data_IF_329650215580
#
_entry.id   IF_329650215580
#
_cell.length_a   1.000
_cell.length_b   1.000
_cell.length_c   1.000
_cell.angle_alpha   90.00
_cell.angle_beta   90.00
_cell.angle_gamma   90.00
#
_symmetry.space_group_name_H-M   'P 1'
#
loop_
_entity.id
_entity.type
_entity.pdbx_description
1 polymer ?
#
# COMPACT_ATOMS: atom_id res chain seq x y z
N UNK A 1 -10.17 -3.06 22.25
CA UNK A 1 -9.00 -2.08 22.71
C UNK A 1 -8.16 -2.44 22.11
N UNK A 2 -7.73 -1.46 21.04
CA UNK A 2 -6.36 -1.11 20.29
C UNK A 2 -5.09 -1.45 21.41
N UNK A 3 -4.18 -2.30 20.19
CA UNK A 3 -2.92 -2.27 21.02
C UNK A 3 -2.05 -2.18 20.08
N UNK A 4 -1.06 -1.29 20.17
CA UNK A 4 -0.13 -0.55 19.54
C UNK A 4 1.31 -1.90 19.60
N UNK A 5 1.58 -2.20 18.06
CA UNK A 5 2.73 -2.50 18.17
C UNK A 5 4.23 -2.38 17.22
N UNK A 6 4.04 -1.06 17.41
CA UNK A 6 4.91 -0.57 16.45
C UNK A 6 6.59 -0.43 16.79
N UNK A 7 6.57 -0.37 17.39
CA UNK A 7 8.06 -0.96 18.01
C UNK A 7 8.81 -2.06 17.48
N UNK A 8 7.67 -3.19 17.82
CA UNK A 8 7.98 -4.98 17.81
C UNK A 8 8.13 -5.02 15.84
N UNK A 9 6.97 -4.24 15.25
CA UNK A 9 6.46 -4.73 13.90
C UNK A 9 7.83 -3.70 12.88
N UNK A 10 8.65 -2.39 13.52
CA UNK A 10 9.64 -1.58 13.17
C UNK A 10 10.69 -2.87 12.91
N UNK A 11 11.33 -3.33 14.05
CA UNK A 11 12.06 -4.26 14.29
C UNK A 11 12.18 -5.12 13.08
N UNK A 12 11.17 -5.75 13.08
CA UNK A 12 10.98 -6.91 11.99
C UNK A 12 10.96 -6.31 10.39
N UNK A 13 10.80 -5.43 10.02
CA UNK A 13 10.99 -4.49 8.88
C UNK A 13 12.24 -4.03 8.87
N UNK A 14 12.94 -3.60 9.96
CA UNK A 14 14.80 -3.11 9.47
C UNK A 14 15.61 -4.57 9.70
N UNK A 15 15.14 -5.28 10.14
CA UNK A 15 15.72 -6.93 10.32
C UNK A 15 15.24 -7.61 8.72
N UNK A 16 14.25 -7.03 7.92
CA UNK A 16 14.28 -7.65 6.85
C UNK A 16 15.21 -6.30 5.55
N UNK A 17 14.95 -5.12 6.12
CA UNK A 17 15.80 -4.32 5.13
C UNK A 17 17.29 -4.01 5.51
N UNK A 18 17.41 -4.01 6.71
CA UNK A 18 18.76 -3.86 7.27
C UNK A 18 19.86 -4.91 6.16
N UNK A 19 20.80 -4.52 5.58
CA UNK A 19 22.06 -5.47 5.04
C UNK A 19 21.50 -6.02 3.77
N UNK A 20 19.73 -6.28 3.10
CA UNK A 20 19.50 -6.67 1.84
C UNK A 20 20.53 -5.97 0.37
N UNK A 21 21.44 -6.78 0.10
CA UNK A 21 21.93 -6.87 -1.44
C UNK A 21 21.21 -6.35 -1.98
N UNK A 22 21.26 -4.98 -2.75
CA UNK A 22 20.41 -4.33 -3.90
C UNK A 22 21.45 -5.13 -4.96
N UNK A 23 23.05 -5.11 -5.23
CA UNK A 23 23.27 -6.08 -6.45
C UNK A 23 24.68 -6.29 -5.68
N UNK A 24 25.93 -6.95 -6.19
CA UNK A 24 26.98 -7.04 -5.96
C UNK A 24 28.08 -6.31 -5.43
N UNK A 25 28.30 -6.24 -4.34
CA UNK A 25 28.85 -5.30 -3.65
C UNK A 25 27.74 -3.27 -3.56
N UNK A 26 26.80 -3.50 -3.03
CA UNK A 26 26.30 -2.66 -2.93
C UNK A 26 24.84 -2.85 -1.75
N UNK A 27 24.53 -2.57 -0.78
CA UNK A 27 23.77 -2.93 0.09
C UNK A 27 23.02 -1.85 1.00
N UNK A 28 21.41 -2.33 1.73
CA UNK A 28 21.06 -0.94 2.87
C UNK A 28 21.82 -1.32 3.75
N UNK A 29 21.52 0.13 4.49
CA UNK A 29 21.55 0.04 5.81
C UNK A 29 20.77 -0.16 6.90
N UNK A 30 20.30 -0.59 8.13
CA UNK A 30 19.34 -0.24 8.77
C UNK A 30 18.72 0.62 9.05
N UNK A 31 17.41 1.07 8.26
CA UNK A 31 16.78 2.06 8.24
C UNK A 31 16.02 2.66 10.17
N UNK A 32 16.42 2.19 11.29
CA UNK A 32 16.43 2.50 12.63
C UNK A 32 17.47 2.91 13.36
N UNK A 33 18.58 2.66 12.93
CA UNK A 33 20.10 3.28 13.14
C UNK A 33 20.42 4.33 12.02
N UNK A 34 20.48 4.18 11.06
CA UNK A 34 21.46 5.41 9.89
C UNK A 34 19.90 5.73 9.15
N UNK A 35 18.85 5.65 9.26
CA UNK A 35 17.79 5.77 8.03
C UNK A 35 16.50 6.62 9.02
N UNK A 36 15.55 6.43 8.28
CA UNK A 36 14.21 7.15 8.93
C UNK A 36 13.20 6.12 8.92
N UNK A 37 12.12 5.80 10.09
CA UNK A 37 10.98 4.88 9.98
C UNK A 37 10.25 5.61 11.06
N UNK A 38 8.94 6.07 10.40
CA UNK A 38 7.81 7.02 11.10
C UNK A 38 6.25 5.94 10.79
N UNK A 39 5.73 6.44 11.74
CA UNK A 39 3.85 5.59 11.48
C UNK A 39 3.88 4.81 12.84
N UNK A 40 2.49 4.14 12.72
CA UNK A 40 2.28 3.51 13.46
C UNK A 40 1.54 1.88 13.16
N UNK A 41 2.07 1.22 13.58
CA UNK A 41 1.28 -0.11 13.66
C UNK A 41 0.41 -0.44 14.75
N UNK A 42 -0.56 -1.00 14.61
CA UNK A 42 -1.80 -0.93 15.66
C UNK A 42 -2.39 -2.29 15.05
N UNK A 43 -3.05 -3.16 16.05
CA UNK A 43 -4.13 -4.17 16.02
C UNK A 43 -5.22 -4.12 16.22
N UNK A 44 -6.32 -4.38 14.61
CA UNK A 44 -7.74 -4.40 15.16
C UNK A 44 -8.09 -5.36 15.47
N UNK A 45 -9.31 -5.61 15.65
CA UNK A 45 -10.42 -6.76 15.66
C UNK A 45 -11.74 -6.59 15.46
N UNK A 46 -11.42 -7.77 13.94
CA UNK A 46 -13.01 -7.12 13.39
C UNK A 46 -13.96 -9.31 13.21
N UNK A 47 -14.81 -9.21 13.73
CA UNK A 47 -15.70 -10.41 13.63
C UNK A 47 -14.66 -11.60 14.43
N UNK A 48 -13.93 -11.23 15.49
CA UNK A 48 -13.38 -12.59 16.02
C UNK A 48 -11.97 -12.79 15.80
N UNK A 49 -11.55 -12.35 14.75
CA UNK A 49 -10.32 -12.09 14.26
C UNK A 49 -9.36 -11.02 14.33
N UNK A 50 -8.06 -10.73 15.00
CA UNK A 50 -7.14 -9.73 14.80
C UNK A 50 -6.30 -9.85 13.50
N UNK A 51 -5.95 -8.48 13.14
CA UNK A 51 -5.63 -8.29 11.90
C UNK A 51 -4.68 -7.01 12.07
N UNK A 52 -3.61 -7.16 11.79
CA UNK A 52 -2.54 -5.73 11.74
C UNK A 52 -3.12 -4.51 11.14
N UNK A 53 -3.01 -3.41 11.43
CA UNK A 53 -3.35 -2.30 10.70
C UNK A 53 -1.79 -1.55 10.69
N UNK A 54 -1.47 -0.67 9.45
CA UNK A 54 0.24 -0.06 9.80
C UNK A 54 -0.11 1.22 8.81
N UNK A 55 0.36 2.10 8.40
CA UNK A 55 0.59 3.47 8.16
C UNK A 55 2.11 3.47 8.77
N UNK A 56 3.20 2.89 8.09
CA UNK A 56 4.77 3.79 7.79
C UNK A 56 5.29 4.00 6.58
N UNK A 57 6.97 5.16 7.03
CA UNK A 57 7.30 5.93 6.12
C UNK A 57 8.38 5.01 6.15
N UNK A 58 9.20 5.23 5.27
CA UNK A 58 10.46 4.40 5.86
C UNK A 58 11.60 5.22 4.57
N UNK A 59 12.75 5.90 5.12
CA UNK A 59 13.83 6.04 4.50
C UNK A 59 14.67 5.39 4.70
N UNK A 60 15.72 4.56 3.68
CA UNK A 60 16.62 3.17 3.42
C UNK A 60 17.82 4.07 3.19
N UNK A 61 19.12 4.16 4.09
CA UNK A 61 20.03 4.66 3.30
C UNK A 61 20.53 3.36 2.73
N UNK A 62 21.00 3.19 1.97
CA UNK A 62 22.51 2.75 0.86
C UNK A 62 23.79 3.13 0.65
N UNK A 63 24.40 1.88 0.58
CA UNK A 63 26.14 2.40 0.14
C UNK A 63 27.01 1.09 -0.30
N UNK A 64 27.66 1.39 -1.29
CA UNK A 64 28.69 -0.12 -1.73
C UNK A 64 29.29 0.88 -2.69
N UNK A 65 29.83 -0.25 -3.55
CA UNK A 65 30.13 0.26 -4.61
C UNK A 65 29.89 -0.54 -6.37
N UNK A 66 29.53 0.37 -7.46
CA UNK A 66 29.33 0.20 -8.80
C UNK A 66 29.72 0.50 -9.74
N UNK A 67 30.88 -0.41 -10.52
CA UNK A 67 32.15 -0.15 -11.49
C UNK A 67 33.02 0.23 -11.13
N UNK A 68 33.40 0.01 -9.50
CA UNK A 68 34.66 0.28 -8.81
C UNK A 68 34.93 1.69 -8.28
N UNK A 69 33.92 2.45 -8.51
CA UNK A 69 33.53 4.02 -7.77
C UNK A 69 32.13 3.72 -6.17
N UNK A 70 32.61 4.07 -5.79
CA UNK A 70 31.40 4.21 -4.32
C UNK A 70 30.70 4.82 -3.94
N UNK A 71 29.78 4.35 -3.93
CA UNK A 71 28.11 4.98 -4.39
C UNK A 71 27.19 5.10 -3.09
N UNK A 72 26.27 5.84 -2.67
CA UNK A 72 25.31 5.91 -1.78
C UNK A 72 23.94 6.84 -1.92
N UNK A 73 23.10 5.86 -1.68
CA UNK A 73 21.99 7.03 -1.80
C UNK A 73 20.59 6.57 -0.62
N UNK A 74 19.40 7.08 -0.68
CA UNK A 74 18.40 6.85 0.47
C UNK A 74 17.48 6.02 -0.88
N UNK A 75 16.95 5.18 -0.66
CA UNK A 75 15.66 4.64 -1.08
C UNK A 75 14.11 5.33 -0.15
N UNK A 76 13.47 6.11 -0.73
CA UNK A 76 12.29 6.89 0.17
C UNK A 76 10.84 5.90 -0.22
N UNK A 77 10.25 4.94 0.52
CA UNK A 77 8.61 4.45 0.46
C UNK A 77 7.81 5.80 1.66
N UNK A 78 7.40 6.61 0.39
CA UNK A 78 6.74 7.19 1.15
C UNK A 78 5.44 6.81 2.17
N UNK A 79 4.38 5.34 1.86
CA UNK A 79 3.52 4.89 2.02
C UNK A 79 3.34 3.48 2.15
N UNK A 80 3.53 2.50 3.06
CA UNK A 80 3.73 0.94 3.17
C UNK A 80 2.14 1.38 4.55
N UNK A 81 1.48 1.11 3.90
CA UNK A 81 -0.04 0.54 4.01
C UNK A 81 -0.68 -0.63 3.53
N UNK A 82 -1.66 -1.14 4.12
CA UNK A 82 -2.43 -2.25 3.40
C UNK A 82 -2.99 -2.00 2.51
N UNK A 83 -3.33 -0.72 1.32
CA UNK A 83 -3.50 -0.34 1.03
C UNK A 83 -2.69 -0.26 -0.29
N UNK A 84 -1.69 0.11 -0.01
CA UNK A 84 -1.18 0.30 -0.99
C UNK A 84 0.33 -0.83 -1.34
N UNK A 85 0.02 -1.60 -0.70
CA UNK A 85 1.08 -2.78 -0.14
C UNK A 85 1.34 -3.78 -2.11
N UNK A 86 0.48 -3.58 -3.25
CA UNK A 86 0.14 -4.14 -4.31
C UNK A 86 0.70 -3.81 -4.84
N UNK A 87 0.76 -1.94 -5.03
CA UNK A 87 1.05 -0.81 -5.64
C UNK A 87 1.60 0.32 -4.77
N UNK A 88 2.58 -0.31 -3.92
CA UNK A 88 3.83 0.28 -3.81
C UNK A 88 4.62 1.29 -4.27
N UNK A 89 4.98 2.72 -3.59
CA UNK A 89 5.72 3.59 -4.39
C UNK A 89 7.09 3.75 -3.66
N UNK A 90 8.05 3.88 -4.65
CA UNK A 90 9.48 4.22 -4.46
C UNK A 90 10.09 5.04 -5.15
N UNK A 91 11.26 6.07 -4.12
CA UNK A 91 11.54 7.14 -4.56
C UNK A 91 13.36 6.70 -4.31
N UNK A 92 14.30 6.63 -5.17
CA UNK A 92 15.46 7.12 -5.28
C UNK A 92 16.16 8.26 -4.97
N UNK A 93 17.46 8.42 -4.14
CA UNK A 93 17.98 9.37 -4.24
C UNK A 93 19.57 8.98 -4.37
N UNK A 94 20.04 9.33 -5.56
CA UNK A 94 21.45 9.28 -5.51
C UNK A 94 21.72 8.42 -7.06
N UNK A 95 22.90 7.87 -7.18
CA UNK A 95 23.01 7.10 -8.60
C UNK A 95 21.61 6.65 -8.87
N UNK A 96 21.31 6.22 -10.25
CA UNK A 96 20.54 5.02 -10.13
C UNK A 96 21.15 3.52 -9.98
N UNK A 97 20.44 2.70 -9.32
CA UNK A 97 21.41 1.11 -9.23
C UNK A 97 20.39 0.69 -10.22
N UNK A 98 21.39 -0.68 -10.41
CA UNK A 98 20.95 -1.73 -11.44
C UNK A 98 19.00 -2.27 -11.53
N UNK A 99 18.78 -2.64 -12.48
CA UNK A 99 17.42 -2.82 -13.07
C UNK A 99 17.00 -4.34 -11.65
N UNK A 100 16.14 -4.01 -11.19
CA UNK A 100 15.72 -5.37 -10.53
C UNK A 100 15.94 -4.71 -8.70
N UNK A 101 17.04 -4.31 -8.22
CA UNK A 101 17.37 -3.59 -7.44
C UNK A 101 16.11 -3.05 -6.31
N UNK A 102 15.29 -2.25 -6.85
CA UNK A 102 13.57 -1.69 -6.31
C UNK A 102 12.91 -2.71 -6.03
N UNK A 103 12.85 -3.89 -6.47
CA UNK A 103 11.66 -4.91 -6.79
C UNK A 103 12.46 -5.78 -5.26
N UNK A 104 13.61 -5.52 -5.13
CA UNK A 104 13.90 -6.92 -4.06
C UNK A 104 13.80 -6.00 -2.66
N UNK A 105 13.72 -4.84 -2.64
CA UNK A 105 13.02 -3.96 -1.21
C UNK A 105 11.85 -3.94 -1.11
N UNK A 106 10.88 -3.75 -2.34
CA UNK A 106 9.61 -4.21 -2.40
C UNK A 106 8.61 -5.34 -2.29
N UNK A 107 10.04 -6.20 -2.27
CA UNK A 107 9.45 -7.88 -2.49
C UNK A 107 9.85 -7.84 -0.49
N UNK A 108 10.68 -7.92 0.25
CA UNK A 108 11.18 -7.96 1.59
C UNK A 108 10.24 -6.91 2.11
N UNK A 109 8.95 -5.96 1.61
CA UNK A 109 8.22 -5.13 2.06
C UNK A 109 7.00 -6.21 2.35
N UNK A 110 6.80 -6.93 1.54
CA UNK A 110 5.43 -7.68 1.16
C UNK A 110 5.64 -8.82 1.84
N UNK A 111 6.74 -8.78 1.94
CA UNK A 111 7.20 -10.82 2.78
C UNK A 111 7.13 -10.01 4.02
N UNK A 112 8.02 -8.67 4.78
CA UNK A 112 7.34 -8.56 5.95
C UNK A 112 5.67 -8.41 6.40
N UNK A 113 5.16 -7.70 5.53
CA UNK A 113 3.94 -7.64 5.98
C UNK A 113 2.78 -8.83 6.06
N UNK A 114 2.88 -10.00 5.23
CA UNK A 114 2.53 -11.08 4.81
C UNK A 114 2.95 -12.27 6.69
N UNK A 115 4.29 -11.99 6.83
CA UNK A 115 4.72 -12.36 8.27
C UNK A 115 3.95 -11.91 9.61
N UNK A 116 4.09 -10.49 9.56
CA UNK A 116 2.84 -9.59 10.56
C UNK A 116 1.82 -10.00 10.50
N UNK A 117 0.87 -9.95 9.17
CA UNK A 117 -0.48 -10.49 9.16
C UNK A 117 -0.67 -12.16 10.31
N UNK A 118 0.46 -12.77 9.47
CA UNK A 118 0.79 -14.61 10.11
C UNK A 118 0.62 -14.49 11.39
N UNK A 119 1.98 -13.53 12.30
CA UNK A 119 2.24 -13.57 13.30
C UNK A 119 1.00 -13.02 14.56
N UNK A 120 0.12 -11.87 13.62
CA UNK A 120 -0.98 -11.63 15.06
C UNK A 120 -2.15 -11.85 14.50
N UNK A 121 -2.49 -12.91 13.29
CA UNK A 121 -3.19 -13.97 13.25
C UNK A 121 -3.38 -15.40 14.55
N UNK A 122 -2.02 -15.68 14.71
CA UNK A 122 -1.33 -17.22 15.25
C UNK A 122 -1.38 -16.89 16.58
N UNK A 123 -0.61 -16.23 17.54
CA UNK A 123 -1.06 -16.10 18.79
C UNK A 123 -0.44 -14.31 19.31
N UNK A 124 -1.52 -13.41 19.49
CA UNK A 124 -1.52 -12.29 20.12
C UNK A 124 -0.62 -12.10 21.10
N UNK A 125 -0.53 -12.86 22.38
CA UNK A 125 0.16 -13.51 23.22
C UNK A 125 1.87 -13.01 23.39
N UNK A 126 2.22 -13.54 22.67
CA UNK A 126 3.34 -13.83 21.48
C UNK A 126 4.54 -12.46 21.71
N UNK A 127 3.25 -11.39 21.01
CA UNK A 127 3.95 -10.11 20.99
C UNK A 127 4.03 -9.22 21.53
N UNK A 128 5.02 -8.32 21.91
CA UNK A 128 5.41 -7.52 22.86
C UNK A 128 4.53 -6.04 22.11
N UNK A 129 3.38 -5.84 23.38
CA UNK A 129 2.76 -4.50 22.83
C UNK A 129 3.48 -3.87 23.12
N UNK A 130 3.72 -2.35 22.44
CA UNK A 130 4.50 -1.19 23.10
C UNK A 130 3.53 -0.64 24.48
N UNK A 131 4.08 0.25 25.31
CA UNK A 131 3.77 0.73 26.09
C UNK A 131 2.76 1.64 25.54
N UNK A 132 1.42 2.47 26.25
CA UNK A 132 0.30 3.15 25.97
C UNK A 132 1.22 4.31 25.47
N UNK A 133 1.30 5.12 24.71
CA UNK A 133 1.80 5.96 23.93
C UNK A 133 0.75 6.86 24.13
N UNK A 134 1.44 8.08 24.63
CA UNK A 134 0.66 10.02 24.73
C UNK A 134 1.39 10.08 23.31
N UNK A 135 0.41 10.19 22.50
CA UNK A 135 0.69 10.25 20.80
C UNK A 135 1.45 10.66 20.05
N UNK A 136 2.79 10.41 19.68
CA UNK A 136 3.81 10.87 18.82
C UNK A 136 3.35 11.81 17.68
N UNK A 137 3.89 13.08 17.72
CA UNK A 137 3.18 13.82 16.69
C UNK A 137 3.81 13.79 15.64
N UNK A 138 3.13 13.76 13.90
CA UNK A 138 3.81 13.51 13.16
C UNK A 138 4.54 14.53 12.61
N UNK A 139 6.01 14.58 12.32
CA UNK A 139 6.76 15.25 11.33
C UNK A 139 6.79 16.71 11.35
N UNK A 140 5.25 17.11 10.62
CA UNK A 140 4.57 18.67 10.49
C UNK A 140 4.93 19.19 11.37
N UNK A 141 4.77 18.51 13.10
CA UNK A 141 4.88 19.27 13.87
C UNK A 141 5.81 19.64 14.71
N UNK A 142 7.35 19.29 14.41
CA UNK A 142 8.35 19.33 14.85
C UNK A 142 8.84 20.26 14.31
N UNK A 143 8.58 20.82 12.84
CA UNK A 143 9.34 21.86 12.25
C UNK A 143 9.07 23.29 12.40
N UNK A 144 7.88 23.11 13.31
CA UNK A 144 7.47 24.74 13.78
C UNK A 144 8.02 25.40 15.24
N UNK A 145 8.72 24.58 15.98
CA UNK A 145 8.76 24.69 17.46
C UNK A 145 9.93 25.17 17.61
N UNK A 146 11.01 25.46 16.58
CA UNK A 146 12.07 26.03 16.42
C UNK A 146 12.41 27.55 16.26
N UNK A 147 11.93 28.29 15.37
CA UNK A 147 11.90 29.69 15.26
C UNK A 147 10.80 30.82 15.56
N UNK A 148 9.83 29.84 17.32
CA UNK A 148 9.08 31.34 17.20
C UNK A 148 9.44 31.12 19.05
N UNK A 149 10.43 30.97 19.47
CA UNK A 149 10.78 31.45 21.01
C UNK A 149 10.98 31.95 21.25
N UNK A 150 11.44 33.14 20.46
CA UNK A 150 12.37 34.11 20.59
C UNK A 150 11.70 35.55 20.10
N UNK A 151 10.44 36.22 20.11
CA UNK A 151 10.17 37.37 20.37
C UNK A 151 8.53 37.63 20.84
N UNK A 152 8.49 37.45 22.10
CA UNK A 152 7.44 38.19 22.35
C UNK A 152 7.16 38.48 23.88
N UNK A 153 8.16 39.82 24.45
CA UNK A 153 8.14 40.38 25.49
C UNK A 153 7.80 42.12 25.22
N UNK A 154 6.63 42.22 24.88
CA UNK A 154 6.41 43.88 24.61
C UNK A 154 4.66 44.22 24.50
N UNK A 155 4.20 44.54 25.63
CA UNK A 155 3.21 45.79 26.00
C UNK A 155 2.17 45.92 24.85
N UNK A 156 0.86 45.58 25.15
CA UNK A 156 0.20 47.09 25.54
C UNK A 156 -1.38 46.51 25.19
N UNK A 157 -2.26 47.42 26.44
CA UNK A 157 -3.61 47.30 26.28
C UNK A 157 -3.82 47.95 25.39
N UNK A 158 -5.51 47.69 24.62
CA UNK A 158 -6.36 48.50 23.58
C UNK A 158 -7.41 47.65 23.35
N UNK A 159 -8.57 47.97 24.09
CA UNK A 159 -9.85 48.81 23.50
C UNK A 159 -10.95 47.50 23.09
N UNK A 160 -11.74 47.64 24.14
CA UNK A 160 -13.28 47.49 23.69
C UNK A 160 -13.99 48.12 22.38
N UNK A 161 -14.20 46.89 21.65
CA UNK A 161 -15.16 47.16 20.41
C UNK A 161 -16.41 45.90 20.24
N UNK A 162 -17.50 46.24 20.42
CA UNK A 162 -18.77 45.57 20.50
C UNK A 162 -19.01 44.88 18.69
N UNK A 163 -20.11 44.28 18.56
CA UNK A 163 -20.30 43.63 17.09
C UNK A 163 -19.94 42.77 16.51
N UNK A 164 -20.13 41.40 16.37
CA UNK A 164 -21.52 41.17 15.89
C UNK A 164 -22.26 39.99 15.83
N UNK A 165 -23.33 39.97 15.69
CA UNK A 165 -24.08 38.07 15.91
C UNK A 165 -24.12 38.22 14.78
N UNK A 166 -23.17 36.61 14.26
CA UNK A 166 -23.50 36.26 13.49
C UNK A 166 -23.69 34.83 13.50
N UNK A 167 -25.52 34.77 12.91
CA UNK A 167 -25.93 33.90 12.76
C UNK A 167 -25.57 32.50 12.42
N UNK A 168 -25.26 31.43 12.64
CA UNK A 168 -24.78 30.45 12.00
C UNK A 168 -26.15 29.79 11.58
N UNK A 169 -26.01 29.84 9.88
CA UNK A 169 -27.20 28.95 9.19
C UNK A 169 -26.73 28.00 9.24
N UNK A 170 -27.00 26.85 8.89
CA UNK A 170 -26.82 25.08 9.09
C UNK A 170 -26.81 25.00 7.37
N UNK A 171 -25.44 24.77 6.89
CA UNK A 171 -25.42 24.32 6.11
C UNK A 171 -26.31 23.10 5.74
N UNK A 172 -26.46 22.54 4.32
CA UNK A 172 -27.65 21.65 4.34
C UNK A 172 -26.77 20.40 3.92
N UNK A 173 -25.19 20.20 3.92
CA UNK A 173 -24.64 19.92 3.75
C UNK A 173 -23.52 18.49 4.70
N UNK A 174 -24.33 18.93 5.43
CA UNK A 174 -23.55 17.73 6.89
C UNK A 174 -24.64 16.68 6.68
N UNK A 175 -24.86 16.34 5.37
CA UNK A 175 -25.64 14.84 5.31
C UNK A 175 -25.29 13.96 4.39
N UNK A 176 -23.91 13.94 4.55
CA UNK A 176 -23.67 12.39 3.73
C UNK A 176 -22.56 11.49 5.17
N UNK A 177 -23.37 11.13 5.73
CA UNK A 177 -22.84 9.87 6.38
C UNK A 177 -21.83 9.02 5.32
N UNK A 178 -21.06 8.67 5.32
CA UNK A 178 -19.73 7.94 4.76
C UNK A 178 -21.05 6.76 5.32
N UNK A 179 -21.48 5.67 3.84
CA UNK A 179 -22.27 4.50 4.34
C UNK A 179 -21.26 3.23 4.21
N UNK A 180 -20.79 3.12 5.36
CA UNK A 180 -20.13 1.76 5.53
C UNK A 180 -20.90 0.82 4.90
N UNK A 181 -20.27 0.51 3.75
CA UNK A 181 -21.18 -1.06 2.86
C UNK A 181 -21.35 -2.24 3.98
N UNK A 182 -22.36 -2.35 3.92
CA UNK A 182 -22.97 -3.23 5.32
C UNK A 182 -22.44 -4.44 4.46
N UNK A 183 -21.49 -5.85 5.24
CA UNK A 183 -20.89 -6.50 4.95
C UNK A 183 -21.92 -7.77 4.97
N UNK A 184 -21.67 -8.30 3.12
CA UNK A 184 -22.06 -9.57 3.10
C UNK A 184 -22.45 -10.31 3.64
N UNK A 185 -24.12 -11.00 4.02
CA UNK A 185 -23.99 -11.79 4.75
C UNK A 185 -24.00 -13.62 4.22
N UNK A 186 -23.38 -14.80 4.91
CA UNK A 186 -23.31 -15.71 4.12
C UNK A 186 -24.38 -16.32 3.18
N UNK A 187 -25.61 -15.98 3.05
CA UNK A 187 -27.33 -16.62 2.53
C UNK A 187 -26.92 -15.42 2.06
N UNK A 188 -26.33 -13.82 1.43
CA UNK A 188 -26.33 -13.39 0.17
C UNK A 188 -25.21 -13.96 -0.69
N UNK A 189 -23.96 -14.00 -0.26
CA UNK A 189 -23.25 -14.80 -1.33
C UNK A 189 -23.46 -15.94 -1.86
N UNK A 190 -23.92 -16.90 -1.10
CA UNK A 190 -24.76 -18.25 -1.65
C UNK A 190 -25.56 -17.59 -2.56
N UNK A 191 -26.71 -16.94 -2.39
CA UNK A 191 -27.94 -16.28 -3.68
C UNK A 191 -26.97 -15.70 -4.60
N UNK A 192 -26.26 -14.56 -4.70
CA UNK A 192 -25.32 -14.26 -5.71
C UNK A 192 -24.12 -15.23 -6.65
N UNK A 193 -24.14 -16.51 -5.87
CA UNK A 193 -22.82 -17.46 -6.38
C UNK A 193 -23.91 -18.15 -6.89
N UNK A 194 -25.27 -18.25 -6.79
CA UNK A 194 -26.37 -19.02 -7.92
C UNK A 194 -26.59 -18.22 -8.63
N UNK A 195 -26.53 -17.17 -8.67
CA UNK A 195 -27.23 -16.39 -9.77
C UNK A 195 -26.06 -16.31 -11.24
N UNK A 196 -25.03 -15.81 -10.74
CA UNK A 196 -23.93 -16.06 -11.31
C UNK A 196 -23.75 -17.11 -12.02
N UNK A 197 -23.59 -18.11 -11.20
CA UNK A 197 -23.96 -19.92 -12.25
C UNK A 197 -25.14 -19.91 -12.84
N UNK A 198 -25.65 -19.64 -12.88
CA UNK A 198 -27.24 -19.43 -13.78
C UNK A 198 -26.73 -18.66 -15.26
N UNK A 199 -25.90 -17.22 -14.82
CA UNK A 199 -25.18 -16.10 -15.77
C UNK A 199 -24.77 -16.82 -16.93
N UNK A 200 -23.22 -17.16 -16.08
CA UNK A 200 -22.78 -18.40 -17.23
C UNK A 200 -23.04 -19.03 -17.87
N UNK A 201 -23.92 -20.22 -17.49
CA UNK A 201 -24.38 -21.17 -17.75
C UNK A 201 -25.12 -20.67 -19.28
N UNK A 202 -26.10 -19.51 -18.91
CA UNK A 202 -26.73 -19.06 -19.98
C UNK A 202 -25.69 -18.30 -21.29
N UNK A 203 -24.60 -17.60 -20.43
CA UNK A 203 -23.53 -16.84 -21.38
C UNK A 203 -22.83 -17.72 -22.53
N UNK A 204 -22.32 -19.18 -22.05
CA UNK A 204 -21.91 -20.28 -22.17
C UNK A 204 -22.29 -21.56 -21.92
N UNK A 205 -22.89 -21.81 -23.23
CA UNK A 205 -24.53 -23.37 -22.99
C UNK A 205 -23.06 -24.32 -23.21
N UNK A 206 -23.17 -25.20 -22.10
CA UNK A 206 -22.54 -26.57 -22.64
C UNK A 206 -21.25 -26.94 -21.55
N UNK A 207 -20.08 -27.73 -22.40
CA UNK A 207 -19.08 -28.33 -21.22
C UNK A 207 -17.92 -26.85 -20.86
N UNK A 208 -18.26 -25.68 -21.47
CA UNK A 208 -17.57 -24.62 -21.44
C UNK A 208 -18.16 -23.67 -20.30
N UNK A 209 -19.17 -23.37 -19.97
CA UNK A 209 -20.10 -22.97 -19.20
C UNK A 209 -20.04 -23.50 -17.82
N UNK A 210 -19.71 -25.06 -17.54
CA UNK A 210 -19.47 -26.13 -17.20
C UNK A 210 -18.35 -25.83 -16.13
N UNK A 211 -17.41 -25.58 -17.40
CA UNK A 211 -15.98 -25.50 -16.81
C UNK A 211 -15.69 -24.17 -16.23
N UNK A 212 -16.20 -23.18 -16.76
CA UNK A 212 -16.05 -21.37 -16.21
C UNK A 212 -16.84 -21.25 -14.39
N UNK A 213 -17.71 -22.24 -14.49
CA UNK A 213 -18.89 -22.38 -13.34
C UNK A 213 -17.81 -23.16 -12.02
N UNK A 214 -16.97 -24.32 -12.12
CA UNK A 214 -16.18 -25.18 -11.55
C UNK A 214 -15.01 -24.15 -11.36
N UNK A 215 -14.30 -23.72 -12.38
CA UNK A 215 -13.30 -22.51 -12.13
C UNK A 215 -13.86 -21.96 -10.63
N UNK A 216 -15.03 -21.09 -11.01
CA UNK A 216 -15.47 -20.12 -9.93
C UNK A 216 -15.76 -20.37 -8.74
N UNK A 217 -16.29 -21.59 -8.87
CA UNK A 217 -16.08 -22.48 -7.47
C UNK A 217 -14.84 -23.24 -6.61
N UNK A 218 -14.17 -23.02 -7.78
CA UNK A 218 -12.62 -23.48 -6.64
C UNK A 218 -11.73 -22.36 -6.53
N UNK A 219 -11.90 -21.07 -6.85
CA UNK A 219 -11.67 -20.06 -6.50
C UNK A 219 -12.12 -19.58 -5.51
N UNK A 220 -13.64 -19.80 -4.98
CA UNK A 220 -14.53 -18.94 -4.24
C UNK A 220 -14.27 -19.74 -2.87
N UNK A 221 -13.16 -21.03 -3.39
CA UNK A 221 -13.29 -21.76 -2.51
C UNK A 221 -11.51 -21.96 -2.06
N UNK A 222 -11.34 -20.73 -1.86
CA UNK A 222 -9.62 -20.67 -1.66
C UNK A 222 -9.52 -19.79 -0.97
N UNK A 223 -10.42 -18.77 -0.86
CA UNK A 223 -10.57 -17.91 0.16
C UNK A 223 -12.12 -17.97 1.07
N UNK A 224 -11.79 -17.65 2.16
CA UNK A 224 -12.43 -17.72 3.61
C UNK A 224 -13.60 -16.78 3.96
N UNK A 225 -13.07 -15.39 3.12
CA UNK A 225 -13.67 -14.25 3.59
C UNK A 225 -14.79 -13.90 2.66
N UNK A 226 -16.13 -14.18 3.85
CA UNK A 226 -17.59 -13.38 2.94
C UNK A 226 -17.80 -11.89 1.89
N UNK A 227 -16.57 -11.18 2.64
CA UNK A 227 -16.26 -9.70 1.69
C UNK A 227 -15.56 -9.83 0.24
N UNK A 228 -14.86 -10.76 0.23
CA UNK A 228 -13.78 -11.12 -0.97
C UNK A 228 -14.13 -11.69 -2.04
N UNK A 229 -15.44 -13.23 -1.19
CA UNK A 229 -16.51 -13.97 -2.24
C UNK A 229 -17.29 -13.46 -3.05
N UNK A 230 -17.96 -12.04 -1.95
CA UNK A 230 -19.18 -10.67 -2.38
C UNK A 230 -18.27 -9.96 -3.98
N UNK A 231 -17.39 -9.69 -3.46
CA UNK A 231 -16.92 -9.12 -4.30
C UNK A 231 -16.09 -9.38 -5.77
N UNK A 232 -16.05 -10.71 -5.79
CA UNK A 232 -15.65 -11.86 -7.13
C UNK A 232 -16.66 -11.78 -7.61
N UNK A 233 -17.61 -12.49 -6.88
CA UNK A 233 -18.98 -12.73 -7.36
C UNK A 233 -19.92 -11.21 -8.45
N UNK A 234 -19.60 -10.22 -7.76
CA UNK A 234 -19.88 -8.75 -8.56
C UNK A 234 -19.21 -8.36 -9.72
N UNK A 235 -17.88 -8.75 -9.49
CA UNK A 235 -17.08 -8.83 -10.85
C UNK A 235 -17.26 -9.73 -12.05
N UNK A 236 -17.61 -10.80 -11.78
CA UNK A 236 -17.85 -11.78 -12.45
C UNK A 236 -19.09 -11.23 -13.33
N UNK A 237 -19.94 -10.79 -12.05
CA UNK A 237 -21.81 -10.85 -12.89
C UNK A 237 -21.95 -9.19 -13.48
N UNK A 238 -20.61 -8.12 -13.89
CA UNK A 238 -20.29 -6.85 -14.19
C UNK A 238 -19.63 -7.35 -15.52
N UNK A 239 -18.50 -8.22 -15.53
CA UNK A 239 -18.35 -8.78 -16.41
C UNK A 239 -19.03 -9.50 -17.38
N UNK A 240 -20.28 -10.51 -17.27
CA UNK A 240 -20.83 -11.22 -17.98
C UNK A 240 -22.32 -9.55 -18.35
N UNK A 241 -22.19 -8.76 -18.15
CA UNK A 241 -23.30 -7.52 -18.24
C UNK A 241 -22.41 -7.08 -19.08
N UNK A 242 -21.63 -6.55 -18.71
CA UNK A 242 -20.84 -5.46 -19.55
C UNK A 242 -19.15 -6.17 -20.23
N UNK A 243 -19.82 -7.17 -21.32
CA UNK A 243 -18.34 -7.69 -21.76
C UNK A 243 -17.97 -6.57 -22.30
N UNK A 244 -16.42 -6.49 -22.18
CA UNK A 244 -15.38 -5.09 -22.78
C UNK A 244 -15.90 -5.69 -24.53
N UNK A 245 -16.29 -4.47 -24.74
CA UNK A 245 -15.99 -4.35 -26.49
C UNK A 245 -14.75 -4.74 -27.11
N UNK A 246 -14.88 -5.84 -27.91
CA UNK A 246 -14.01 -6.25 -28.59
C UNK A 246 -13.81 -5.39 -29.71
N UNK A 247 -12.93 -4.04 -29.10
CA UNK A 247 -12.32 -3.34 -29.96
C UNK A 247 -11.70 -2.43 -29.50
N UNK A 248 -10.78 -2.03 -28.26
CA UNK A 248 -9.84 -1.30 -28.01
C UNK A 248 -8.95 -1.65 -27.72
N UNK A 249 -8.27 -2.69 -28.51
CA UNK A 249 -6.91 -2.79 -28.56
C UNK A 249 -5.92 -1.36 -28.43
N UNK A 250 -5.84 -1.50 -27.28
CA UNK A 250 -4.92 -0.57 -26.30
C UNK A 250 -3.05 -0.56 -27.84
N UNK A 251 -3.34 0.62 -28.49
CA UNK A 251 -1.77 0.26 -29.39
C UNK A 251 -0.77 0.60 -28.47
N UNK A 252 -0.31 -0.49 -28.31
CA UNK A 252 0.84 -0.35 -27.55
C UNK A 252 2.26 0.98 -27.94
N UNK A 253 2.40 2.18 -27.52
CA UNK A 253 3.35 2.57 -27.86
C UNK A 253 4.72 2.19 -27.44
N UNK A 254 5.11 0.99 -28.21
CA UNK A 254 6.70 0.70 -27.18
C UNK A 254 7.46 -0.34 -28.16
N UNK A 255 7.44 -0.45 -29.37
CA UNK A 255 8.17 -1.08 -30.30
C UNK A 255 9.41 0.08 -30.72
N UNK A 256 10.12 0.84 -30.73
CA UNK A 256 11.45 1.35 -31.11
C UNK A 256 12.36 0.10 -30.66
N UNK A 257 12.98 -0.19 -31.93
CA UNK A 257 14.01 -0.60 -32.38
C UNK A 257 14.25 -2.15 -32.24
N UNK A 258 14.72 -2.73 -33.90
CA UNK A 258 16.27 -3.37 -34.14
C UNK A 258 15.89 -3.29 -35.69
N UNK A 259 16.98 -3.05 -36.47
CA UNK A 259 17.73 -3.57 -37.12
C UNK A 259 17.69 -3.53 -38.54
N UNK A 260 18.36 -3.64 -39.52
CA UNK A 260 19.41 -3.25 -40.23
C UNK A 260 19.70 -3.17 -41.76
N UNK A 261 19.69 -2.16 -42.32
CA UNK A 261 20.19 -2.38 -43.95
C UNK A 261 21.46 -0.88 -44.05
N UNK A 262 22.70 -0.74 -44.09
CA UNK A 262 23.31 -0.10 -44.90
C UNK A 262 24.56 -0.82 -45.42
N UNK A 263 24.31 -0.69 -46.56
CA UNK A 263 25.06 -1.22 -47.59
C UNK A 263 26.30 -0.30 -47.69
N UNK A 264 27.60 -0.72 -47.87
CA UNK A 264 29.04 -0.56 -47.71
C UNK A 264 29.49 0.57 -48.52
N UNK A 265 30.71 1.46 -47.75
CA UNK A 265 30.89 2.88 -48.18
C UNK A 265 32.46 2.25 -49.67
N UNK A 266 32.24 2.64 -50.45
CA UNK A 266 33.39 2.19 -51.59
C UNK A 266 34.54 3.27 -51.86
N UNK A 267 35.78 2.68 -51.33
CA UNK A 267 36.42 2.80 -52.01
C UNK A 267 37.83 4.51 -51.48
N UNK A 268 38.89 4.20 -51.44
CA UNK A 268 40.37 5.24 -50.54
C UNK A 268 41.15 4.11 -52.21
N UNK A 269 41.41 4.97 -53.23
CA UNK A 269 42.63 5.53 -53.86
C UNK A 269 42.48 6.76 -54.64
#
# INVERSE_FOLDING_TARGET
MERTITGWASEQLDAKLAGLTLCPGVQTSSPLDNGFMSGEVTIGERKGKSYPIYSLEVEIPWSGSMDGQECSGTIHLPDISMEMLEDLELELSGPALPEGAEELVLSAVREWASELRKAVGADLESIPLDPPTESQTPRAAALISDEEAMSATGAAARDEAEDDDVEDVPHPDDQEGEGEEEPFAEDEVAQMLQEVKDALLEAYPGEEGEQQVQELEEELGKTQDLQEQGRMLMDVMDYLQNPPEEGEEGADPGEEGAEGDDPPYPGEE
#
